data_IF_937212388749
#
_entry.id   IF_937212388749
#
_cell.length_a   1.000
_cell.length_b   1.000
_cell.length_c   1.000
_cell.angle_alpha   90.00
_cell.angle_beta   90.00
_cell.angle_gamma   90.00
#
_symmetry.space_group_name_H-M   'P 1'
#
loop_
_entity.id
_entity.type
_entity.pdbx_description
1 polymer ?
#
# COMPACT_ATOMS: atom_id res chain seq x y z
N UNK A 1 1.23 3.36 -16.40
CA UNK A 1 2.36 2.26 -17.20
C UNK A 1 2.40 0.90 -17.06
N UNK A 2 2.57 0.19 -18.45
CA UNK A 2 2.65 -1.52 -18.37
C UNK A 2 3.30 -2.48 -17.25
N UNK A 3 2.66 -3.64 -17.18
CA UNK A 3 3.32 -4.47 -16.37
C UNK A 3 5.19 -4.82 -16.76
N UNK A 4 5.19 -5.02 -17.82
CA UNK A 4 6.42 -4.75 -18.30
C UNK A 4 7.62 -4.01 -18.26
N UNK A 5 6.87 -2.43 -18.21
CA UNK A 5 7.54 -1.65 -17.71
C UNK A 5 8.22 -0.98 -16.74
N UNK A 6 7.44 -1.24 -15.89
CA UNK A 6 6.98 -1.45 -14.78
C UNK A 6 8.37 -2.04 -13.79
N UNK A 7 8.39 -3.42 -13.92
CA UNK A 7 9.36 -4.78 -13.90
C UNK A 7 10.56 -3.95 -14.12
N UNK A 8 10.89 -3.27 -15.24
CA UNK A 8 11.86 -3.32 -16.48
C UNK A 8 12.53 -2.07 -15.31
N UNK A 9 11.89 -0.66 -14.90
CA UNK A 9 12.19 0.12 -14.60
C UNK A 9 12.62 0.70 -13.17
N UNK A 10 11.74 -0.70 -12.27
CA UNK A 10 12.19 -1.14 -10.81
C UNK A 10 13.51 -2.11 -10.47
N UNK A 11 13.74 -2.90 -11.95
CA UNK A 11 14.99 -3.30 -11.70
C UNK A 11 16.46 -3.03 -12.20
N UNK A 12 15.90 -1.73 -13.03
CA UNK A 12 17.13 -1.05 -13.16
C UNK A 12 17.33 0.42 -12.52
N UNK A 13 16.65 0.33 -11.55
CA UNK A 13 16.79 1.31 -10.37
C UNK A 13 17.33 0.38 -9.14
N UNK A 14 17.54 -1.06 -9.50
CA UNK A 14 18.38 -1.76 -8.21
C UNK A 14 17.52 -2.49 -7.58
N UNK A 15 16.11 -2.41 -7.47
CA UNK A 15 15.15 -3.41 -6.91
C UNK A 15 14.74 -4.56 -6.93
N UNK A 16 14.61 -5.06 -5.18
CA UNK A 16 14.89 -6.60 -5.61
C UNK A 16 13.23 -6.72 -5.43
N UNK A 17 12.72 -5.89 -5.23
CA UNK A 17 10.96 -6.38 -4.80
C UNK A 17 10.13 -4.97 -5.02
N UNK A 18 9.01 -4.88 -5.56
CA UNK A 18 8.06 -4.17 -5.61
C UNK A 18 6.93 -4.56 -4.25
N UNK A 19 6.34 -3.30 -3.88
CA UNK A 19 4.68 -4.22 -3.60
C UNK A 19 3.73 -2.93 -4.04
N UNK A 20 2.79 -3.80 -4.94
CA UNK A 20 1.74 -3.11 -6.07
C UNK A 20 0.47 -3.22 -4.99
N UNK A 21 0.64 -1.61 -5.11
CA UNK A 21 -0.54 -0.96 -3.60
C UNK A 21 -1.53 -0.47 -4.77
N UNK A 22 -2.13 -0.63 -5.92
CA UNK A 22 -3.08 -0.37 -6.41
C UNK A 22 -4.48 0.42 -5.62
N UNK A 23 -5.65 1.40 -6.30
CA UNK A 23 -6.17 1.90 -5.60
C UNK A 23 -7.51 0.84 -5.35
N UNK A 24 -7.64 1.01 -3.93
CA UNK A 24 -8.97 0.33 -3.50
C UNK A 24 -10.02 1.04 -2.89
N UNK A 25 -11.05 1.81 -3.60
CA UNK A 25 -11.77 2.44 -3.70
C UNK A 25 -13.06 2.96 -4.50
N UNK A 26 -13.61 3.50 -4.15
CA UNK A 26 -15.01 3.58 -5.65
C UNK A 26 -14.88 4.00 -6.98
N UNK A 27 -14.28 4.84 -7.21
CA UNK A 27 -13.55 5.54 -8.12
C UNK A 27 -12.82 4.24 -8.96
N UNK A 28 -12.01 3.84 -8.38
CA UNK A 28 -11.14 3.03 -9.15
C UNK A 28 -11.97 1.49 -9.95
N UNK A 29 -12.74 1.30 -8.49
CA UNK A 29 -14.42 -0.13 -9.02
C UNK A 29 -15.03 0.86 -9.96
N UNK A 30 -15.43 2.26 -10.19
CA UNK A 30 -16.36 2.69 -11.23
C UNK A 30 -15.32 2.75 -12.81
N UNK A 31 -13.96 2.61 -12.70
CA UNK A 31 -13.26 3.10 -13.30
C UNK A 31 -13.04 1.55 -14.32
N UNK A 32 -12.79 0.39 -13.08
CA UNK A 32 -12.78 -1.33 -13.85
C UNK A 32 -14.30 -1.64 -14.02
N UNK A 33 -14.99 -0.75 -14.30
CA UNK A 33 -16.24 -0.96 -14.27
C UNK A 33 -16.54 -2.33 -13.88
N UNK A 34 -16.35 -2.69 -12.42
CA UNK A 34 -16.70 -3.63 -11.37
C UNK A 34 -17.90 -2.86 -10.47
N UNK A 35 -18.77 -3.34 -10.07
CA UNK A 35 -19.76 -2.84 -9.06
C UNK A 35 -19.61 -3.50 -7.75
N UNK A 36 -19.24 -2.65 -7.40
CA UNK A 36 -19.01 -2.95 -5.53
C UNK A 36 -20.00 -3.71 -4.93
N UNK A 37 -20.99 -3.49 -5.12
CA UNK A 37 -22.12 -4.23 -4.81
C UNK A 37 -22.75 -5.57 -5.52
N UNK A 38 -22.06 -6.16 -6.16
CA UNK A 38 -22.50 -6.97 -7.33
C UNK A 38 -21.82 -8.37 -6.54
N UNK A 39 -22.67 -9.15 -7.57
CA UNK A 39 -22.31 -10.87 -7.53
C UNK A 39 -20.84 -11.75 -7.79
N UNK A 40 -19.83 -10.59 -8.85
CA UNK A 40 -19.01 -11.49 -8.75
C UNK A 40 -17.59 -11.62 -8.57
N UNK A 41 -16.32 -12.10 -8.39
CA UNK A 41 -15.55 -12.18 -7.93
C UNK A 41 -14.91 -10.69 -8.43
N UNK A 42 -15.34 -10.13 -7.49
CA UNK A 42 -14.75 -8.41 -7.62
C UNK A 42 -13.31 -8.22 -6.70
N UNK A 43 -13.08 -9.19 -6.13
CA UNK A 43 -11.07 -9.26 -5.91
C UNK A 43 -10.86 -9.38 -6.65
N UNK A 44 -10.91 -11.04 -7.56
CA UNK A 44 -10.32 -11.17 -8.64
C UNK A 44 -9.99 -9.77 -9.36
N UNK A 45 -11.18 -9.57 -9.79
CA UNK A 45 -10.92 -8.23 -10.92
C UNK A 45 -10.36 -7.14 -10.94
N UNK A 46 -10.34 -7.17 -9.17
CA UNK A 46 -9.17 -6.01 -8.37
C UNK A 46 -7.80 -6.39 -8.85
N UNK A 47 -7.20 -7.67 -8.60
CA UNK A 47 -5.88 -8.01 -8.00
C UNK A 47 -5.60 -8.14 -9.83
N UNK A 48 -6.40 -8.38 -10.95
CA UNK A 48 -5.77 -8.34 -12.42
C UNK A 48 -4.77 -7.45 -12.40
N UNK A 49 -4.54 -6.19 -12.12
CA UNK A 49 -3.57 -5.80 -12.40
C UNK A 49 -1.76 -5.86 -11.58
N UNK A 50 -2.18 -5.87 -10.17
CA UNK A 50 -1.34 -6.85 -9.47
C UNK A 50 -0.48 -8.12 -10.35
N UNK A 51 -1.09 -9.43 -10.74
CA UNK A 51 -1.18 -10.34 -11.40
C UNK A 51 -0.40 -10.37 -12.58
N UNK A 52 -0.81 -9.09 -13.39
CA UNK A 52 0.23 -9.17 -14.55
C UNK A 52 1.65 -8.67 -13.79
N UNK A 53 1.81 -7.77 -13.25
CA UNK A 53 2.98 -7.43 -12.80
C UNK A 53 3.82 -8.30 -12.43
N UNK A 54 3.41 -9.23 -11.56
CA UNK A 54 3.61 -10.52 -10.76
C UNK A 54 3.86 -11.33 -11.44
N UNK A 55 3.54 -11.50 -12.62
CA UNK A 55 4.07 -12.73 -13.60
C UNK A 55 5.22 -12.03 -14.54
N UNK A 56 4.95 -10.72 -14.78
CA UNK A 56 6.13 -10.44 -15.72
C UNK A 56 7.97 -9.96 -14.51
N UNK A 57 6.89 -9.70 -13.03
CA UNK A 57 8.52 -9.84 -12.12
C UNK A 57 8.96 -11.36 -11.84
N UNK A 58 8.27 -12.80 -12.15
CA UNK A 58 8.93 -13.64 -11.81
C UNK A 58 9.57 -14.36 -13.16
N UNK A 59 8.84 -13.63 -14.25
CA UNK A 59 9.99 -13.64 -15.55
C UNK A 59 11.41 -12.96 -15.89
N UNK A 60 11.10 -12.01 -15.27
CA UNK A 60 12.35 -11.00 -15.06
C UNK A 60 13.69 -11.23 -13.99
N UNK A 61 12.91 -11.48 -12.89
CA UNK A 61 13.75 -11.73 -11.36
C UNK A 61 13.22 -10.45 -10.44
N UNK A 62 12.00 -9.83 -10.50
CA UNK A 62 12.08 -9.18 -9.71
C UNK A 62 10.67 -9.61 -8.54
N UNK A 63 11.21 -9.76 -7.36
CA UNK A 63 9.71 -9.84 -6.68
C UNK A 63 8.65 -9.41 -6.16
N UNK A 64 7.87 -9.77 -6.60
CA UNK A 64 6.02 -8.71 -6.51
C UNK A 64 5.28 -9.79 -5.34
N UNK A 65 5.01 -8.26 -3.98
CA UNK A 65 4.32 -8.71 -3.57
C UNK A 65 3.13 -7.54 -3.67
N UNK A 66 2.01 -8.05 -2.87
CA UNK A 66 0.05 -8.03 -3.47
C UNK A 66 0.21 -6.79 -1.41
N UNK A 67 -0.40 -5.93 -2.48
CA UNK A 67 -0.65 -4.95 -1.43
C UNK A 67 -1.91 -3.90 -1.66
N UNK A 68 -2.39 -3.49 -1.12
CA UNK A 68 -3.75 -1.91 -1.22
C UNK A 68 -3.52 -1.23 -1.14
N UNK A 69 -4.22 0.25 -1.64
CA UNK A 69 -4.48 1.27 -0.90
C UNK A 69 -5.91 1.22 -0.82
N UNK A 70 -6.25 1.86 0.54
CA UNK A 70 -7.30 1.73 0.51
C UNK A 70 -8.21 2.91 0.68
N UNK A 71 -9.42 3.75 0.36
CA UNK A 71 -10.12 4.71 0.73
C UNK A 71 -11.61 4.10 1.45
N UNK A 72 -11.88 5.02 2.34
CA UNK A 72 -13.02 4.37 3.13
C UNK A 72 -13.85 5.65 2.52
N UNK A 73 -15.46 5.54 2.43
CA UNK A 73 -16.24 6.75 2.23
C UNK A 73 -16.48 8.10 3.34
N UNK A 74 -15.82 7.46 4.47
CA UNK A 74 -15.69 8.51 5.21
C UNK A 74 -15.23 9.45 5.42
N UNK A 75 -13.71 9.71 4.61
CA UNK A 75 -12.56 10.79 4.46
C UNK A 75 -11.85 10.75 2.96
N UNK A 76 -11.17 11.25 2.55
CA UNK A 76 -10.32 11.28 1.75
C UNK A 76 -8.59 10.66 2.14
N UNK A 77 -9.14 10.47 3.27
CA UNK A 77 -7.54 9.30 3.41
C UNK A 77 -7.43 8.14 2.93
N UNK A 78 -6.44 7.80 2.34
CA UNK A 78 -5.71 6.59 2.16
C UNK A 78 -4.98 5.66 3.37
N UNK A 79 -4.80 4.31 2.76
CA UNK A 79 -4.41 3.18 4.05
C UNK A 79 -3.53 2.50 3.10
N UNK A 80 -2.64 2.56 3.22
CA UNK A 80 -1.90 1.11 2.59
C UNK A 80 -2.23 -0.30 3.63
N UNK A 81 -2.26 -1.04 2.90
CA UNK A 81 -2.68 -2.61 3.30
C UNK A 81 -1.95 -4.12 2.90
N UNK A 82 -0.98 -3.98 3.96
CA UNK A 82 0.23 -5.19 3.61
C UNK A 82 -0.53 -6.50 4.68
N UNK A 83 0.22 -7.54 3.62
CA UNK A 83 -0.04 -9.16 4.49
C UNK A 83 -1.63 -9.24 4.57
N UNK A 84 -2.34 -9.04 3.86
CA UNK A 84 -3.74 -9.34 3.90
C UNK A 84 -4.05 -10.61 2.73
N UNK A 85 -4.95 -11.23 3.13
CA UNK A 85 -5.59 -12.31 2.69
C UNK A 85 -6.89 -12.25 1.94
N UNK A 86 -7.34 -12.39 0.92
CA UNK A 86 -8.43 -12.08 -0.48
C UNK A 86 -9.64 -11.91 0.18
N UNK A 87 -10.23 -12.56 1.10
CA UNK A 87 -11.04 -12.73 2.42
C UNK A 87 -11.57 -11.54 2.89
N UNK A 88 -10.46 -10.80 3.46
CA UNK A 88 -10.65 -9.33 3.75
C UNK A 88 -11.12 -8.33 3.07
N UNK A 89 -10.94 -8.18 1.71
CA UNK A 89 -11.67 -7.43 0.67
C UNK A 89 -12.11 -7.67 -0.43
N UNK A 90 -13.13 -9.00 -0.10
CA UNK A 90 -14.20 -10.18 -0.61
C UNK A 90 -15.16 -9.06 -0.65
N UNK A 91 -15.69 -8.39 0.05
CA UNK A 91 -16.98 -7.49 -0.22
C UNK A 91 -16.63 -5.81 0.00
N UNK A 92 -16.39 -5.38 -1.46
CA UNK A 92 -16.16 -4.15 -1.56
C UNK A 92 -16.46 -3.03 -0.84
N UNK A 93 -18.36 -3.20 -0.74
CA UNK A 93 -19.09 -1.95 -0.35
C UNK A 93 -19.49 -2.00 0.74
N UNK A 94 -19.01 -3.24 1.12
CA UNK A 94 -19.17 -3.20 3.11
C UNK A 94 -17.77 -2.41 3.67
N UNK A 95 -16.71 -2.76 2.99
CA UNK A 95 -15.51 -2.27 3.53
C UNK A 95 -15.49 -0.81 2.85
N UNK A 96 -15.93 -0.01 2.18
CA UNK A 96 -15.72 1.46 1.85
C UNK A 96 -16.74 1.42 2.91
N UNK A 97 -17.50 1.84 3.26
CA UNK A 97 -19.41 1.92 4.62
C UNK A 97 -18.16 1.62 5.84
N UNK A 98 -17.15 0.65 5.82
CA UNK A 98 -17.11 0.54 7.16
C UNK A 98 -16.47 1.61 8.12
N UNK A 99 -15.34 2.31 7.31
CA UNK A 99 -14.61 3.02 7.87
C UNK A 99 -13.47 2.15 8.77
N UNK A 100 -12.44 3.51 8.77
CA UNK A 100 -11.02 2.71 9.53
C UNK A 100 -11.59 2.05 10.82
N UNK A 101 -12.44 2.58 11.48
CA UNK A 101 -12.44 2.49 12.89
C UNK A 101 -13.40 0.49 12.79
N UNK A 102 -14.46 0.70 12.03
CA UNK A 102 -14.53 -1.00 12.31
C UNK A 102 -13.44 -1.58 11.31
N UNK A 103 -12.91 -0.99 10.54
CA UNK A 103 -11.96 -2.26 9.17
C UNK A 103 -10.77 -2.48 10.12
N UNK A 104 -9.93 -1.60 10.95
CA UNK A 104 -8.94 -1.85 11.27
C UNK A 104 -8.96 -3.42 12.28
N UNK A 105 -9.45 -3.37 13.48
CA UNK A 105 -9.54 -4.85 14.61
C UNK A 105 -9.81 -5.50 13.60
N UNK A 106 -10.83 -5.68 12.33
CA UNK A 106 -10.60 -6.97 11.55
C UNK A 106 -9.19 -7.10 10.27
N UNK A 107 -8.35 -6.32 9.99
CA UNK A 107 -7.57 -6.45 9.60
C UNK A 107 -6.68 -7.55 10.70
N UNK A 108 -6.40 -6.11 11.76
CA UNK A 108 -5.55 -6.90 12.56
C UNK A 108 -5.24 -8.07 13.12
N UNK A 109 -6.81 -8.57 13.41
CA UNK A 109 -7.27 -10.28 13.57
C UNK A 109 -6.32 -10.76 12.87
N UNK A 110 -6.55 -10.70 11.38
CA UNK A 110 -6.16 -11.25 10.12
C UNK A 110 -4.68 -11.11 10.01
N UNK A 111 -3.77 -10.49 10.56
CA UNK A 111 -2.34 -10.38 10.77
C UNK A 111 -1.90 -9.20 9.54
N UNK A 112 -3.11 -8.66 8.99
CA UNK A 112 -2.36 -7.74 8.26
C UNK A 112 -2.14 -6.05 8.39
N UNK A 113 -0.92 -5.80 7.83
CA UNK A 113 -0.49 -4.06 8.34
C UNK A 113 -1.23 -3.06 7.79
N UNK A 114 -2.56 -2.05 8.92
CA UNK A 114 -2.85 -1.12 7.93
C UNK A 114 -2.15 0.57 8.59
N UNK A 115 -1.33 1.03 7.57
CA UNK A 115 -0.23 1.92 7.43
C UNK A 115 -1.19 3.13 6.71
N UNK A 116 -1.53 4.53 7.39
CA UNK A 116 -2.07 5.56 6.48
C UNK A 116 -1.13 5.79 5.51
N UNK A 117 -1.47 6.44 4.34
CA UNK A 117 -0.51 6.74 3.24
C UNK A 117 -0.63 8.59 3.52
N UNK A 118 0.30 8.88 3.20
CA UNK A 118 0.84 9.96 2.93
C UNK A 118 -0.13 11.08 4.44
N UNK A 119 -0.10 11.09 5.46
CA UNK A 119 -0.79 11.84 6.32
C UNK A 119 -1.59 13.16 6.69
N UNK A 120 -0.22 13.51 6.06
CA UNK A 120 -0.93 15.21 5.94
C UNK A 120 -1.03 15.93 4.65
N UNK A 121 -0.97 15.26 3.45
CA UNK A 121 -1.08 15.60 2.19
C UNK A 121 -2.81 16.49 2.38
N UNK A 122 -2.43 17.68 1.45
CA UNK A 122 -4.25 18.67 1.76
C UNK A 122 -5.53 18.09 1.52
N UNK A 123 -5.38 16.70 0.93
CA UNK A 123 -6.54 16.51 1.16
C UNK A 123 -6.69 15.47 2.20
N UNK A 124 -5.99 15.38 3.20
CA UNK A 124 -5.35 14.13 4.22
C UNK A 124 -5.65 14.95 5.73
N UNK A 125 -6.05 14.48 6.71
CA UNK A 125 -5.75 14.50 7.87
C UNK A 125 -5.22 12.76 8.89
N UNK A 126 -4.51 13.11 9.68
CA UNK A 126 -3.75 12.24 10.65
C UNK A 126 -4.91 11.00 10.92
N UNK A 127 -5.12 9.65 10.92
CA UNK A 127 -6.22 9.12 11.66
C UNK A 127 -5.81 8.95 13.04
N UNK A 128 -7.26 8.26 13.89
CA UNK A 128 -6.55 8.53 15.12
C UNK A 128 -5.56 6.70 15.16
N UNK A 129 -4.78 7.41 15.88
CA UNK A 129 -3.56 6.55 15.77
C UNK A 129 -3.40 5.02 16.36
N UNK A 130 -4.46 5.01 17.19
CA UNK A 130 -5.02 3.32 17.72
C UNK A 130 -5.18 2.72 16.81
N UNK A 131 -5.77 2.62 15.70
CA UNK A 131 -6.32 2.51 14.49
C UNK A 131 -5.54 1.60 13.36
N UNK A 132 -4.49 2.49 13.77
CA UNK A 132 -2.70 2.47 13.12
C UNK A 132 -1.90 1.62 13.40
N UNK A 133 -1.26 0.85 12.30
CA UNK A 133 -0.36 -0.03 12.82
C UNK A 133 1.33 1.20 12.45
N UNK A 134 1.18 2.03 11.37
CA UNK A 134 2.00 2.85 11.05
C UNK A 134 1.45 3.92 10.26
N UNK A 135 2.56 4.52 9.75
CA UNK A 135 2.46 5.75 8.67
C UNK A 135 3.62 5.42 7.61
N UNK A 136 3.19 6.40 6.27
CA UNK A 136 4.09 6.12 5.53
C UNK A 136 5.00 7.91 5.59
N UNK A 137 5.83 7.77 6.79
CA UNK A 137 7.02 8.87 7.17
C UNK A 137 7.94 9.61 5.96
N UNK A 138 7.81 8.91 4.79
CA UNK A 138 8.67 9.55 3.20
C UNK A 138 7.24 9.07 2.18
N UNK A 139 7.35 10.16 1.67
CA UNK A 139 6.22 9.61 0.62
C UNK A 139 6.96 10.63 -0.37
N UNK A 140 7.48 10.42 -1.74
CA UNK A 140 8.62 11.14 -3.05
C UNK A 140 7.85 11.15 -3.74
N UNK A 141 6.32 11.03 -4.16
CA UNK A 141 5.74 12.07 -5.25
C UNK A 141 5.92 13.33 -5.65
N UNK A 142 6.62 13.59 -6.46
CA UNK A 142 7.05 15.15 -6.61
C UNK A 142 5.81 16.10 -6.57
N UNK A 143 4.45 15.50 -7.24
CA UNK A 143 3.71 16.46 -7.63
C UNK A 143 2.82 16.76 -6.45
N UNK A 144 3.13 16.50 -4.82
CA UNK A 144 2.61 16.49 -3.89
C UNK A 144 3.51 16.81 -3.08
N UNK A 145 2.89 17.74 -1.76
CA UNK A 145 3.84 18.15 -0.46
C UNK A 145 3.29 17.29 0.51
N UNK A 146 3.93 16.32 0.96
CA UNK A 146 3.35 15.23 1.73
C UNK A 146 3.58 15.21 3.51
N UNK A 147 4.59 16.26 3.60
CA UNK A 147 4.89 16.42 5.00
C UNK A 147 5.61 15.73 5.56
N UNK A 148 6.32 15.13 5.28
CA UNK A 148 7.33 13.83 5.59
C UNK A 148 7.68 13.77 7.22
N UNK A 149 8.05 15.58 7.38
CA UNK A 149 8.57 15.67 8.86
C UNK A 149 7.73 15.49 9.69
N UNK A 150 6.43 15.53 9.50
CA UNK A 150 4.98 15.97 10.72
C UNK A 150 4.38 14.23 10.51
N UNK A 151 4.64 13.47 9.23
CA UNK A 151 4.32 12.33 9.57
C UNK A 151 5.30 11.40 10.29
N UNK A 152 6.83 12.16 10.32
CA UNK A 152 7.41 10.89 11.25
C UNK A 152 7.23 11.83 12.80
N UNK A 153 6.75 12.69 12.94
CA UNK A 153 6.61 13.46 14.88
C UNK A 153 5.55 12.56 14.88
N UNK A 154 4.85 12.47 13.82
CA UNK A 154 3.36 11.40 14.61
C UNK A 154 3.46 10.21 14.58
N UNK A 155 4.70 9.57 13.92
CA UNK A 155 4.87 7.87 13.76
C UNK A 155 5.40 8.34 15.51
N UNK A 156 6.45 8.61 16.08
CA UNK A 156 7.87 9.09 16.66
C UNK A 156 6.12 8.92 18.16
N UNK A 157 5.54 10.25 18.13
CA UNK A 157 4.72 10.19 19.26
C UNK A 157 3.69 9.36 19.58
N UNK A 158 3.18 8.58 18.87
CA UNK A 158 2.45 7.29 18.70
C UNK A 158 2.88 5.83 18.77
N UNK A 159 4.10 6.25 18.60
CA UNK A 159 5.14 4.62 18.33
C UNK A 159 4.67 3.81 17.52
N UNK A 160 4.11 4.29 16.42
CA UNK A 160 3.96 4.10 15.23
C UNK A 160 4.95 3.27 14.10
N UNK A 161 4.81 1.90 13.26
CA UNK A 161 5.92 1.84 12.27
C UNK A 161 5.99 2.90 10.83
N UNK A 162 7.18 2.87 10.55
CA UNK A 162 7.41 4.28 9.83
C UNK A 162 7.53 3.76 8.24
N UNK A 163 6.93 3.87 6.72
CA UNK A 163 7.22 3.32 5.71
C UNK A 163 8.40 4.56 5.27
N UNK A 164 8.17 4.25 3.61
CA UNK A 164 8.67 5.23 2.48
C UNK A 164 7.90 4.16 1.37
N UNK A 165 7.64 5.45 1.01
CA UNK A 165 6.55 5.29 -0.48
C UNK A 165 7.13 5.86 -1.65
N UNK A 166 7.34 5.54 -3.03
CA UNK A 166 7.02 6.51 -4.48
C UNK A 166 6.15 7.10 -4.51
N UNK A 167 4.82 6.32 -4.25
CA UNK A 167 2.96 6.84 -4.59
C UNK A 167 3.40 6.72 -6.20
N UNK A 168 4.05 5.79 -6.68
CA UNK A 168 4.57 5.91 -8.09
C UNK A 168 3.39 5.98 -9.31
N UNK A 169 3.19 7.04 -10.43
CA UNK A 169 1.84 7.06 -11.10
C UNK A 169 2.71 6.87 -12.11
N UNK A 170 3.73 7.12 -12.50
CA UNK A 170 4.81 7.51 -13.55
C UNK A 170 5.83 6.89 -13.61
N UNK A 171 6.56 7.18 -14.65
CA UNK A 171 7.94 6.20 -15.15
C UNK A 171 9.15 7.30 -14.04
N UNK A 172 8.88 8.56 -13.92
CA UNK A 172 9.88 9.13 -13.25
C UNK A 172 9.65 9.05 -11.54
N UNK A 173 8.75 8.74 -11.30
CA UNK A 173 8.74 8.22 -10.13
C UNK A 173 9.21 6.88 -9.44
N UNK A 174 9.97 6.19 -10.22
CA UNK A 174 10.40 5.20 -9.86
C UNK A 174 11.93 5.33 -9.32
N UNK A 175 11.88 4.41 -8.36
CA UNK A 175 13.61 4.58 -7.79
C UNK A 175 13.51 5.14 -6.66
N UNK A 176 13.08 6.42 -6.50
CA UNK A 176 12.58 7.23 -5.51
C UNK A 176 12.24 6.78 -4.18
N UNK A 177 12.14 6.21 -3.56
CA UNK A 177 11.81 5.75 -2.25
C UNK A 177 11.45 3.79 -1.94
N UNK A 178 11.68 3.75 -0.49
CA UNK A 178 11.63 2.12 -0.20
C UNK A 178 11.53 2.06 0.89
N UNK A 179 11.93 -0.08 1.09
CA UNK A 179 12.58 -0.20 2.37
C UNK A 179 14.13 -0.61 1.96
N UNK A 180 15.01 -0.66 2.66
CA UNK A 180 15.81 -1.46 2.85
C UNK A 180 16.02 -2.58 3.54
N UNK A 181 16.15 -3.87 3.55
CA UNK A 181 16.08 -4.91 4.47
C UNK A 181 17.52 -6.50 4.10
N UNK A 182 17.74 -6.86 4.74
CA UNK A 182 18.84 -7.42 4.99
C UNK A 182 18.53 -8.88 3.78
N UNK A 183 17.33 -9.12 4.41
CA UNK A 183 16.91 -10.49 3.87
C UNK A 183 15.79 -10.30 2.51
N UNK A 184 15.34 -11.08 1.25
CA UNK A 184 14.09 -10.37 0.82
C UNK A 184 13.19 -11.64 1.47
N UNK A 185 11.63 -11.17 1.35
CA UNK A 185 10.61 -11.58 2.53
C UNK A 185 10.55 -12.83 0.87
N UNK A 186 10.43 -14.28 1.03
CA UNK A 186 9.82 -14.71 0.43
C UNK A 186 7.58 -14.73 0.04
N UNK A 187 6.84 -14.09 0.65
CA UNK A 187 5.56 -13.46 0.52
C UNK A 187 5.25 -12.66 0.85
N UNK A 188 4.28 -12.23 0.49
CA UNK A 188 3.32 -10.70 1.20
C UNK A 188 2.99 -10.85 2.35
N UNK A 189 2.98 -12.10 3.36
CA UNK A 189 2.98 -12.24 4.73
C UNK A 189 4.23 -12.20 5.23
N UNK A 190 5.47 -12.82 5.10
CA UNK A 190 6.28 -12.56 5.39
C UNK A 190 7.03 -11.28 5.18
N UNK A 191 6.84 -10.64 4.09
CA UNK A 191 6.93 -9.10 4.07
C UNK A 191 5.97 -8.10 5.33
N UNK A 192 4.49 -8.12 5.59
CA UNK A 192 4.14 -7.60 6.52
C UNK A 192 5.00 -7.82 8.06
N UNK A 193 5.30 -9.47 8.19
CA UNK A 193 5.51 -9.41 9.20
C UNK A 193 7.53 -8.95 9.42
N UNK A 194 7.90 -8.60 8.69
CA UNK A 194 9.54 -7.94 8.38
C UNK A 194 8.98 -6.63 8.78
N UNK A 195 8.03 -5.89 8.30
CA UNK A 195 7.61 -4.35 8.48
C UNK A 195 7.18 -4.43 9.61
N UNK A 196 6.48 -5.23 10.30
CA UNK A 196 6.18 -5.14 11.95
C UNK A 196 7.82 -5.59 13.00
N UNK A 197 8.72 -6.13 12.34
CA UNK A 197 9.68 -6.17 13.35
C UNK A 197 10.71 -4.69 13.23
N UNK A 198 10.56 -4.38 12.59
CA UNK A 198 11.19 -2.69 12.27
C UNK A 198 12.84 -3.12 11.66
N UNK A 199 13.36 -4.11 11.13
CA UNK A 199 14.63 -4.84 11.05
C UNK A 199 14.70 -3.87 9.69
N UNK A 200 14.55 -2.94 9.18
CA UNK A 200 14.64 -2.34 7.49
C UNK A 200 15.25 -0.55 7.78
N UNK A 201 15.58 -0.14 7.26
CA UNK A 201 15.60 0.85 6.93
C UNK A 201 14.97 1.66 6.22
N UNK A 202 14.67 2.82 5.83
CA UNK A 202 14.24 4.07 5.23
C UNK A 202 15.07 4.14 3.36
N UNK A 203 14.63 4.63 2.60
CA UNK A 203 15.39 4.94 1.63
C UNK A 203 14.01 5.83 1.33
N UNK A 204 14.96 7.28 0.55
CA UNK A 204 14.08 8.58 -0.14
C UNK A 204 14.19 9.99 1.01
N UNK A 205 14.94 9.17 2.08
CA UNK A 205 15.18 10.52 3.07
C UNK A 205 16.11 11.50 2.58
#
# INVERSE_FOLDING_TARGET
MEAAEIVAAYKAAGYSAVIVTDHYNRLTFDYLGIDPAGTGDRIHAFLEGYRRVREEGDKQGLRVFKGAELRFDESENDYLLYGWRDDLLAQPDQVFRMGIAGFAPIARSQGALLVQAHPYRLSCTPAIACYLDGVEAVNTNPRHESYNARAREYAQQFGLLTISGSDCHRPEDVGRAGILTEKLPSDSMQMSRMIRSRNYRLIGE
#
